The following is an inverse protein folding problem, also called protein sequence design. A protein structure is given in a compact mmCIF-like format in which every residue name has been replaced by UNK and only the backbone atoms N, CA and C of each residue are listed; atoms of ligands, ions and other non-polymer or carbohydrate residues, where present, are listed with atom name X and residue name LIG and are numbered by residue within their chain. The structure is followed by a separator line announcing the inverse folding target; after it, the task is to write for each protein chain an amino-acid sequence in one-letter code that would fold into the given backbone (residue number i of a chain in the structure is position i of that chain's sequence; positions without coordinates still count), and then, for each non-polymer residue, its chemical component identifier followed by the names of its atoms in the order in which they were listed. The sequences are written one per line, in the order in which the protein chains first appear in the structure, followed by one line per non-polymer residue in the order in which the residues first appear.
data_IF_212164043931
#
_entry.id   IF_212164043931
#
_cell.length_a   1.000
_cell.length_b   1.000
_cell.length_c   1.000
_cell.angle_alpha   90.00
_cell.angle_beta   90.00
_cell.angle_gamma   90.00
#
_symmetry.space_group_name_H-M   'P 1'
#
loop_
_entity.id
_entity.type
_entity.pdbx_description
1 polymer ?
#
# COMPACT_ATOMS: atom_id res chain seq x y z
N UNK A 1 -12.17 -0.32 -0.31
CA UNK A 1 -11.17 0.52 1.42
C UNK A 1 -9.78 -0.30 1.15
N UNK A 2 -8.38 -0.15 2.36
CA UNK A 2 -7.55 -0.20 2.12
C UNK A 2 -7.18 -0.95 3.64
N UNK A 3 -5.62 -1.76 3.29
CA UNK A 3 -5.26 -2.31 4.34
C UNK A 3 -3.66 -1.79 4.20
N UNK A 4 -3.14 -2.64 5.42
CA UNK A 4 -1.71 -2.65 5.29
C UNK A 4 -1.44 -3.97 5.96
N UNK A 5 -0.16 -3.91 4.88
CA UNK A 5 0.44 -5.54 5.32
C UNK A 5 0.95 -5.17 6.08
N UNK A 6 2.09 -6.00 7.12
CA UNK A 6 3.31 -5.48 8.03
C UNK A 6 3.70 -6.77 7.30
N UNK A 7 5.14 -6.49 6.94
CA UNK A 7 6.25 -7.66 7.23
C UNK A 7 7.48 -7.05 7.99
N UNK A 8 7.59 -8.35 8.53
CA UNK A 8 8.93 -8.59 9.51
C UNK A 8 10.09 -8.49 8.65
N UNK A 9 11.23 -7.68 8.47
CA UNK A 9 12.04 -7.24 7.79
C UNK A 9 13.35 -8.98 8.17
N UNK A 10 12.99 -9.46 9.42
CA UNK A 10 14.20 -10.64 9.18
C UNK A 10 13.52 -11.77 9.02
N UNK A 11 12.13 -12.23 8.12
CA UNK A 11 11.80 -12.92 7.63
C UNK A 11 10.86 -12.63 6.75
N UNK A 12 10.72 -11.36 6.11
CA UNK A 12 10.17 -10.74 4.66
C UNK A 12 10.48 -9.65 4.74
N UNK A 13 12.15 -9.43 3.57
CA UNK A 13 12.15 -7.93 3.55
C UNK A 13 11.74 -7.55 2.55
N UNK A 14 11.01 -6.57 2.49
CA UNK A 14 10.11 -5.81 0.94
C UNK A 14 10.93 -4.75 0.19
N UNK A 15 11.90 -4.48 0.46
CA UNK A 15 13.34 -3.94 -0.15
C UNK A 15 13.39 -4.83 -1.11
N UNK A 16 13.82 -6.62 -0.73
CA UNK A 16 14.43 -7.32 -1.92
C UNK A 16 13.01 -8.25 -2.21
N UNK A 17 11.91 -8.35 -1.66
CA UNK A 17 10.72 -9.41 -2.44
C UNK A 17 9.90 -8.36 -2.74
N UNK A 18 9.57 -7.13 -2.37
CA UNK A 18 8.44 -6.47 -2.98
C UNK A 18 9.23 -6.33 -4.81
N UNK A 19 8.43 -7.10 -5.43
CA UNK A 19 8.46 -7.03 -6.36
C UNK A 19 7.58 -6.82 -7.65
N UNK A 20 7.40 -5.39 -8.68
CA UNK A 20 6.21 -5.10 -9.17
C UNK A 20 5.81 -6.68 -10.08
N UNK A 21 4.09 -5.93 -10.98
CA UNK A 21 4.09 -7.61 -10.58
C UNK A 21 3.48 -8.65 -10.83
N UNK A 22 4.33 -9.08 -9.25
CA UNK A 22 4.63 -10.04 -8.83
C UNK A 22 3.21 -10.53 -8.37
N UNK A 23 2.65 -11.77 -7.93
CA UNK A 23 1.52 -11.81 -7.48
C UNK A 23 2.24 -12.61 -6.38
N UNK A 24 2.16 -12.46 -4.58
CA UNK A 24 2.11 -13.19 -3.25
C UNK A 24 1.16 -13.54 -2.46
N UNK A 25 1.41 -14.47 -2.31
CA UNK A 25 0.14 -14.72 -1.14
C UNK A 25 0.63 -14.68 0.02
N UNK A 26 -0.37 -13.54 1.01
CA UNK A 26 0.14 -12.92 2.59
C UNK A 26 -0.43 -14.03 3.02
N UNK A 27 0.13 -13.66 4.50
CA UNK A 27 -1.19 -14.58 5.60
C UNK A 27 -1.71 -13.33 6.47
N UNK A 28 -2.87 -13.43 6.50
CA UNK A 28 -4.18 -13.13 7.07
C UNK A 28 -4.82 -13.41 8.26
N UNK A 29 -5.78 -12.79 9.07
CA UNK A 29 -6.28 -13.48 10.29
C UNK A 29 -7.35 -12.20 10.46
N UNK A 30 -6.98 -11.30 10.16
CA UNK A 30 -8.14 -10.43 11.16
C UNK A 30 -8.63 -9.31 9.24
N UNK A 31 -10.14 -8.86 9.60
CA UNK A 31 -10.86 -8.23 8.29
C UNK A 31 -10.78 -8.78 7.23
N UNK A 32 -10.42 -10.59 7.15
CA UNK A 32 -11.03 -11.36 6.07
C UNK A 32 -12.56 -10.96 5.28
N UNK A 33 -13.05 -10.85 6.07
CA UNK A 33 -14.71 -10.76 5.48
C UNK A 33 -14.55 -9.09 5.16
N UNK A 34 -13.58 -8.50 5.03
CA UNK A 34 -13.94 -7.34 4.24
C UNK A 34 -13.17 -7.21 2.99
N UNK A 35 -11.71 -8.07 2.54
CA UNK A 35 -11.09 -8.18 1.61
C UNK A 35 -11.93 -8.25 0.72
N UNK A 36 -11.94 -7.65 -0.50
CA UNK A 36 -12.10 -8.13 -1.66
C UNK A 36 -11.17 -7.86 -3.24
N UNK A 37 -11.22 -8.82 -4.21
CA UNK A 37 -10.29 -8.01 -5.42
C UNK A 37 -10.45 -7.01 -5.82
N UNK A 38 -9.06 -5.98 -6.32
CA UNK A 38 -8.98 -4.75 -6.45
C UNK A 38 -9.01 -3.74 -5.32
N UNK A 39 -8.88 -4.06 -4.02
CA UNK A 39 -8.92 -3.23 -2.75
C UNK A 39 -7.67 -3.04 -3.08
N UNK A 40 -7.09 -1.79 -2.46
CA UNK A 40 -5.74 -1.73 -2.29
C UNK A 40 -4.59 -2.15 -0.55
N UNK A 41 -3.83 -2.58 -1.16
CA UNK A 41 -3.00 -3.01 0.07
C UNK A 41 -1.25 -1.99 -0.13
N UNK A 42 -1.43 -1.58 1.42
CA UNK A 42 -0.23 -0.60 1.51
C UNK A 42 0.80 -1.19 2.47
N UNK A 43 2.10 -1.78 2.10
CA UNK A 43 2.94 -3.05 2.41
C UNK A 43 4.36 -2.20 3.11
N UNK A 44 3.88 -2.35 4.45
CA UNK A 44 4.56 -1.77 5.88
C UNK A 44 5.44 -2.89 5.93
N UNK A 45 6.91 -2.20 6.07
CA UNK A 45 8.55 -2.62 6.75
C UNK A 45 8.34 -2.73 8.50
N UNK A 46 7.87 -3.70 9.23
CA UNK A 46 8.29 -3.21 10.62
C UNK A 46 9.69 -2.99 11.19
N UNK A 47 10.05 -2.77 12.09
CA UNK A 47 11.06 -2.43 12.80
C UNK A 47 11.97 -3.98 13.22
N UNK A 48 12.97 -3.69 12.51
CA UNK A 48 13.51 -5.18 12.53
C UNK A 48 15.09 -4.69 13.96
N UNK A 49 14.94 -6.43 14.23
CA UNK A 49 16.60 -6.33 15.19
C UNK A 49 17.37 -4.69 15.01
N UNK A 50 18.56 -5.60 15.42
CA UNK A 50 20.07 -4.80 15.76
C UNK A 50 20.53 -3.91 14.32
N UNK A 51 19.04 -3.39 13.02
CA UNK A 51 19.50 -3.31 12.06
C UNK A 51 18.73 -1.38 11.77
N UNK A 52 19.48 -0.40 11.55
CA UNK A 52 18.51 0.89 11.61
C UNK A 52 17.87 1.22 10.51
N UNK A 53 17.24 0.24 9.78
CA UNK A 53 16.42 -0.13 8.70
C UNK A 53 15.19 0.72 9.11
N UNK A 54 14.57 1.59 7.97
CA UNK A 54 13.66 2.27 8.02
C UNK A 54 12.13 1.87 7.66
N UNK A 55 11.52 1.79 9.13
CA UNK A 55 10.05 1.30 9.79
C UNK A 55 9.28 2.28 8.44
N UNK A 56 8.36 1.66 7.94
CA UNK A 56 7.31 2.38 7.28
C UNK A 56 6.81 2.00 5.64
N UNK A 57 5.74 2.91 4.72
CA UNK A 57 5.28 1.88 3.76
C UNK A 57 6.68 2.00 2.21
N UNK A 58 6.58 0.61 2.16
CA UNK A 58 8.01 0.47 1.05
C UNK A 58 7.48 0.51 -0.47
N UNK A 59 5.65 0.59 -0.59
CA UNK A 59 5.17 0.22 -1.82
C UNK A 59 3.50 -0.25 -1.66
N UNK A 60 2.96 -0.47 -2.82
CA UNK A 60 1.42 -0.57 -2.68
C UNK A 60 1.32 -2.21 -3.62
N UNK A 61 0.01 -2.28 -3.78
CA UNK A 61 -0.69 -3.54 -4.83
C UNK A 61 -2.24 -3.47 -3.87
N UNK A 62 -2.66 -4.44 -5.11
CA UNK A 62 -4.16 -4.78 -5.00
C UNK A 62 -4.30 -6.10 -4.67
N UNK A 63 -5.65 -6.35 -4.31
CA UNK A 63 -5.42 -7.64 -3.74
C UNK A 63 -6.39 -8.16 -5.52
N UNK A 64 -5.52 -9.25 -5.61
CA UNK A 64 -5.58 -10.20 -6.76
C UNK A 64 -6.92 -11.05 -7.24
N UNK A 65 -6.91 -11.80 -6.10
CA UNK A 65 -7.74 -12.66 -5.82
C UNK A 65 -8.59 -12.51 -4.60
N UNK A 66 -9.87 -13.39 -4.19
CA UNK A 66 -10.66 -13.72 -2.60
C UNK A 66 -9.63 -14.66 -1.95
N UNK A 67 -9.36 -14.19 -0.85
CA UNK A 67 -8.70 -14.57 0.35
C UNK A 67 -9.67 -16.13 0.42
N UNK A 68 -8.33 -17.11 0.52
CA UNK A 68 -8.86 -18.65 0.65
C UNK A 68 -7.71 -19.25 1.66
N UNK A 69 -8.40 -20.43 2.14
CA UNK A 69 -7.43 -21.43 2.95
C UNK A 69 -6.70 -22.19 2.17
N UNK A 70 -5.43 -22.36 2.48
CA UNK A 70 -4.25 -23.21 1.76
C UNK A 70 -4.55 -24.50 2.46
N UNK A 71 -3.67 -25.61 2.22
CA UNK A 71 -3.34 -27.12 2.23
C UNK A 71 -3.29 -27.15 3.83
N UNK A 72 -2.75 -26.16 4.81
CA UNK A 72 -2.03 -26.04 6.32
C UNK A 72 -3.42 -25.67 6.65
N UNK A 73 -4.64 -25.13 6.43
CA UNK A 73 -5.85 -24.32 7.27
C UNK A 73 -5.65 -22.77 7.27
N UNK A 74 -4.21 -22.17 6.17
CA UNK A 74 -3.96 -21.28 6.83
C UNK A 74 -4.77 -20.28 6.08
N UNK A 75 -5.15 -18.98 6.16
CA UNK A 75 -5.75 -17.76 5.52
C UNK A 75 -4.95 -17.23 4.48
N UNK A 76 -4.95 -17.24 3.21
CA UNK A 76 -3.92 -16.29 1.95
C UNK A 76 -4.64 -15.45 1.19
N UNK A 77 -4.32 -14.53 1.60
CA UNK A 77 -4.33 -13.19 0.45
C UNK A 77 -3.27 -13.20 -0.69
N UNK A 78 -3.99 -13.56 -2.06
CA UNK A 78 -2.78 -13.25 -3.00
C UNK A 78 -2.93 -11.73 -3.25
N UNK A 79 -2.00 -11.15 -3.26
CA UNK A 79 -1.89 -9.81 -3.69
C UNK A 79 -0.58 -9.56 -4.66
N UNK A 80 -0.96 -8.86 -5.88
CA UNK A 80 -0.17 -8.17 -6.62
C UNK A 80 0.05 -6.89 -6.29
N UNK A 81 1.58 -7.14 -6.42
CA UNK A 81 2.30 -5.76 -5.98
C UNK A 81 2.21 -4.78 -7.84
N UNK A 82 2.40 -3.41 -7.38
CA UNK A 82 2.04 -3.12 -8.02
C UNK A 82 3.16 -1.91 -8.23
N UNK A 83 3.44 -1.19 -6.90
CA UNK A 83 5.00 -0.61 -6.82
C UNK A 83 5.53 -0.41 -5.65
N UNK A 84 6.85 -0.56 -5.94
CA UNK A 84 7.54 -0.87 -4.55
C UNK A 84 8.86 0.76 -4.77
N UNK A 85 8.84 1.47 -3.46
CA UNK A 85 9.77 2.33 -3.21
C UNK A 85 10.95 2.10 -2.42
N UNK A 86 11.85 2.75 -3.25
CA UNK A 86 13.44 2.42 -1.86
C UNK A 86 14.37 3.78 -2.56
N UNK A 87 15.18 4.05 -1.84
CA UNK A 87 16.45 5.06 -1.37
C UNK A 87 16.95 4.88 -2.71
N UNK A 88 17.21 5.85 -3.39
CA UNK A 88 18.33 6.35 -4.82
C UNK A 88 19.35 5.86 -4.49
N UNK A 89 20.22 4.83 -4.84
CA UNK A 89 21.79 4.09 -5.01
C UNK A 89 21.50 3.11 -4.31
N UNK A 90 20.25 2.23 -4.32
CA UNK A 90 20.38 0.74 -3.90
C UNK A 90 20.71 0.18 -5.96
N UNK A 91 22.05 -0.37 -5.71
CA UNK A 91 22.18 -0.97 -7.31
C UNK A 91 21.28 -1.57 -8.25
N UNK A 92 21.49 -1.33 -9.32
CA UNK A 92 20.69 -2.30 -10.47
C UNK A 92 19.21 -1.75 -10.88
N UNK A 93 18.97 -0.89 -10.67
CA UNK A 93 17.61 0.07 -10.83
C UNK A 93 17.59 1.34 -11.81
N UNK A 94 16.66 1.58 -13.00
CA UNK A 94 16.54 2.86 -13.09
C UNK A 94 16.32 3.61 -12.93
N UNK A 95 16.66 4.91 -12.72
CA UNK A 95 16.92 6.67 -12.00
C UNK A 95 14.84 7.19 -11.86
N UNK A 96 14.65 6.73 -13.40
CA UNK A 96 13.32 7.06 -12.99
C UNK A 96 11.49 6.77 -12.67
N UNK A 97 12.23 5.77 -12.26
CA UNK A 97 11.25 5.09 -11.20
C UNK A 97 11.19 4.82 -9.69
N UNK A 98 12.49 5.83 -8.88
CA UNK A 98 12.56 5.33 -7.71
C UNK A 98 12.21 6.42 -6.83
N UNK A 99 11.01 6.16 -5.74
CA UNK A 99 10.36 6.65 -5.06
C UNK A 99 10.94 6.32 -3.32
N UNK A 100 11.81 6.99 -2.58
CA UNK A 100 12.02 6.87 -1.28
C UNK A 100 10.80 6.01 -0.60
N UNK A 101 11.02 5.31 0.60
CA UNK A 101 10.22 4.55 1.50
C UNK A 101 9.26 5.82 2.01
N UNK A 102 8.38 5.38 2.50
CA UNK A 102 7.44 6.59 3.22
C UNK A 102 7.60 6.45 4.84
N UNK A 103 8.40 7.29 5.28
CA UNK A 103 8.88 6.42 6.92
C UNK A 103 7.59 6.55 7.74
N UNK A 104 7.86 5.71 8.69
CA UNK A 104 6.18 5.15 9.39
C UNK A 104 6.21 6.41 10.40
N UNK A 105 7.22 7.36 10.49
CA UNK A 105 7.15 8.52 11.69
C UNK A 105 6.41 9.30 10.97
N UNK A 106 6.58 9.79 9.35
CA UNK A 106 5.65 10.73 8.59
C UNK A 106 4.44 10.30 8.33
N UNK A 107 4.26 8.66 8.58
CA UNK A 107 2.63 8.61 8.53
C UNK A 107 1.89 9.07 9.64
N UNK A 108 2.73 8.36 10.70
CA UNK A 108 2.28 8.44 12.05
C UNK A 108 1.78 9.81 12.61
N UNK A 109 2.58 10.65 12.05
CA UNK A 109 2.57 12.13 12.24
C UNK A 109 1.21 12.87 11.36
N UNK A 110 1.05 11.97 10.68
CA UNK A 110 -0.71 12.65 10.08
C UNK A 110 -1.38 12.41 11.49
N UNK A 111 -3.26 13.52 11.20
CA UNK A 111 -3.54 14.26 11.97
C UNK A 111 -4.89 12.71 12.35
N UNK A 112 -5.12 11.81 11.16
CA UNK A 112 -6.00 10.71 11.04
C UNK A 112 -4.92 9.55 11.37
N UNK A 113 -4.33 9.45 12.16
CA UNK A 113 -3.17 8.11 11.90
C UNK A 113 -2.59 7.98 13.76
N UNK A 114 -2.79 8.83 13.91
CA UNK A 114 -1.84 8.91 15.53
C UNK A 114 -3.02 8.07 16.14
N UNK A 115 -4.34 7.56 16.25
CA UNK A 115 -4.99 6.54 16.52
C UNK A 115 -4.99 5.32 16.17
N UNK A 116 -4.37 5.31 14.47
CA UNK A 116 -4.46 3.99 13.76
C UNK A 116 -4.13 2.65 14.54
N UNK A 117 -5.04 1.57 14.38
CA UNK A 117 -4.17 0.30 15.15
C UNK A 117 -2.67 -0.04 15.11
N UNK A 118 -2.21 0.46 13.88
CA UNK A 118 -0.71 0.37 14.04
C UNK A 118 0.23 1.26 14.66
N UNK A 119 -0.27 2.39 15.23
CA UNK A 119 0.32 2.95 16.39
C UNK A 119 -0.12 2.34 17.46
N UNK A 120 -1.30 1.75 17.77
CA UNK A 120 -1.50 0.98 18.83
C UNK A 120 -0.85 -0.23 19.32
N UNK A 121 -1.20 -1.06 18.34
CA UNK A 121 -0.21 -2.73 18.51
C UNK A 121 0.33 -2.68 16.91
N UNK A 122 1.83 -2.32 17.25
CA UNK A 122 2.93 -2.68 16.08
C UNK A 122 3.04 -4.37 16.19
N UNK A 123 2.63 -4.45 16.58
CA UNK A 123 2.83 -6.22 16.46
C UNK A 123 1.43 -7.22 15.67
N UNK A 124 1.05 -5.94 15.30
CA UNK A 124 -0.20 -6.45 14.25
C UNK A 124 0.37 -7.17 12.67
N UNK A 125 0.03 -7.91 12.21
CA UNK A 125 0.43 -8.09 10.34
C UNK A 125 -0.29 -7.34 9.56
N UNK A 126 -1.40 -6.72 9.77
CA UNK A 126 -2.98 -7.18 9.46
C UNK A 126 -3.56 -5.39 10.08
N UNK A 127 -3.55 -4.35 8.84
CA UNK A 127 -4.63 -2.99 9.65
C UNK A 127 -5.27 -3.02 8.66
N UNK A 128 -6.61 -2.43 8.81
CA UNK A 128 -7.54 -1.91 8.24
C UNK A 128 -7.29 0.00 7.61
N UNK A 129 -7.39 0.63 6.76
CA UNK A 129 -7.17 2.03 6.55
C UNK A 129 -8.78 2.52 5.92
N UNK A 130 -8.75 3.35 6.35
CA UNK A 130 -10.09 4.10 6.24
C UNK A 130 -10.01 5.15 5.18
N UNK A 131 -11.45 5.20 4.73
CA UNK A 131 -10.93 5.73 3.38
C UNK A 131 -10.35 7.33 3.33
N UNK A 132 -10.73 7.98 4.79
CA UNK A 132 -10.12 9.45 4.92
C UNK A 132 -9.09 9.05 5.39
N UNK A 133 -8.01 8.14 6.26
CA UNK A 133 -6.50 8.11 6.18
C UNK A 133 -5.58 7.79 4.84
N UNK A 134 -6.51 7.03 4.00
CA UNK A 134 -5.90 6.92 2.66
C UNK A 134 -5.65 8.12 1.79
N UNK A 135 -7.00 8.53 1.98
CA UNK A 135 -6.72 10.01 1.26
C UNK A 135 -6.00 10.89 1.74
N UNK A 136 -5.69 10.90 3.41
CA UNK A 136 -4.58 11.90 3.96
C UNK A 136 -3.41 11.34 3.33
N UNK A 137 -2.86 10.15 3.56
CA UNK A 137 -1.87 9.64 3.20
C UNK A 137 -1.44 10.02 1.50
N UNK A 138 -2.26 9.86 1.03
CA UNK A 138 -2.45 10.20 -0.61
C UNK A 138 -1.98 11.56 -0.31
N UNK A 139 -2.90 12.49 -0.69
CA UNK A 139 -3.04 14.08 -0.90
C UNK A 139 -1.29 14.42 0.10
N UNK A 140 -0.99 14.12 1.22
CA UNK A 140 0.17 14.66 1.76
C UNK A 140 1.32 13.90 1.84
N UNK A 141 1.54 12.84 1.24
CA UNK A 141 2.75 11.99 1.43
C UNK A 141 2.85 11.23 0.14
N UNK A 142 2.22 10.91 -0.66
CA UNK A 142 2.31 10.31 -2.02
C UNK A 142 2.04 11.12 -2.97
N UNK A 143 1.07 12.37 -3.58
CA UNK A 143 0.90 12.65 -4.63
C UNK A 143 2.24 13.79 -4.81
N UNK A 144 2.90 13.90 -3.31
CA UNK A 144 4.30 14.67 -3.64
C UNK A 144 5.31 14.15 -4.05
N UNK A 145 4.81 12.73 -4.35
CA UNK A 145 6.09 11.68 -4.95
C UNK A 145 5.69 11.47 -5.91
N UNK A 146 4.36 10.77 -6.07
CA UNK A 146 4.29 10.05 -7.24
C UNK A 146 3.84 11.15 -8.58
N UNK A 147 3.94 10.78 -9.46
CA UNK A 147 3.30 11.55 -10.79
C UNK A 147 1.91 11.14 -10.95
N UNK A 148 1.05 12.00 -10.90
CA UNK A 148 -0.84 12.24 -11.45
C UNK A 148 -0.93 10.92 -12.10
N UNK A 149 -0.51 11.00 -13.13
CA UNK A 149 -0.67 9.96 -14.37
C UNK A 149 -0.26 7.94 -13.94
N UNK A 150 0.66 7.95 -12.96
CA UNK A 150 0.70 6.54 -12.46
C UNK A 150 -0.64 6.32 -11.35
N UNK A 151 -0.85 7.51 -10.39
CA UNK A 151 -2.01 7.55 -9.65
C UNK A 151 -3.18 7.19 -10.73
N UNK A 152 -3.58 7.98 -11.55
CA UNK A 152 -4.84 7.43 -12.82
C UNK A 152 -4.45 6.43 -13.47
N UNK A 153 -3.19 5.37 -13.61
CA UNK A 153 -3.27 3.93 -13.69
C UNK A 153 -3.84 3.34 -12.72
N UNK A 154 -3.72 3.04 -11.98
CA UNK A 154 -3.68 2.48 -10.28
C UNK A 154 -5.44 2.99 -10.36
N UNK A 155 -5.84 4.14 -10.96
CA UNK A 155 -7.34 4.09 -10.41
C UNK A 155 -7.88 3.31 -11.91
N UNK A 156 -7.03 3.61 -13.30
CA UNK A 156 -7.67 3.28 -14.15
C UNK A 156 -7.85 1.17 -14.12
N UNK A 157 -7.00 0.88 -13.71
CA UNK A 157 -6.39 -0.84 -13.23
C UNK A 157 -7.79 -1.16 -12.60
N UNK A 158 -8.01 -0.26 -10.91
CA UNK A 158 -8.90 -0.40 -10.52
C UNK A 158 -10.20 -0.38 -10.94
N UNK A 159 -10.76 0.61 -11.85
CA UNK A 159 -11.88 0.98 -12.48
C UNK A 159 -12.21 0.00 -13.21
N UNK A 160 -11.21 -0.47 -14.60
CA UNK A 160 -11.22 -1.47 -15.24
C UNK A 160 -11.81 -2.73 -14.80
N UNK A 161 -11.26 -3.26 -13.48
CA UNK A 161 -11.36 -4.30 -12.62
C UNK A 161 -13.11 -4.37 -12.34
N UNK A 162 -13.09 -3.09 -11.84
CA UNK A 162 -14.81 -3.20 -11.38
C UNK A 162 -15.85 -2.93 -12.07
N UNK A 163 -15.77 -2.20 -13.37
CA UNK A 163 -16.48 -2.22 -14.51
C UNK A 163 -16.62 -3.36 -15.33
N UNK A 164 -15.74 -4.49 -14.90
CA UNK A 164 -15.78 -6.29 -15.23
C UNK A 164 -17.00 -6.82 -14.48
N UNK A 165 -17.12 -6.21 -13.01
CA UNK A 165 -17.64 -6.61 -12.15
C UNK A 165 -19.04 -5.97 -11.87
N UNK A 166 -19.41 -5.20 -12.50
CA UNK A 166 -20.99 -4.65 -12.80
C UNK A 166 -20.97 -3.57 -11.80
N UNK A 167 -20.23 -3.01 -10.61
CA UNK A 167 -21.01 -2.02 -9.44
C UNK A 167 -20.16 -0.85 -10.07
N UNK A 168 -21.31 0.09 -9.93
CA UNK A 168 -21.37 1.56 -10.59
C UNK A 168 -20.70 2.70 -9.60
N UNK A 169 -19.66 3.29 -9.77
CA UNK A 169 -19.34 4.78 -8.71
C UNK A 169 -19.40 5.78 -9.33
N UNK A 170 -19.68 6.61 -8.50
CA UNK A 170 -19.92 8.34 -8.77
C UNK A 170 -18.47 8.75 -8.21
N UNK A 171 -17.66 9.81 -9.08
CA UNK A 171 -16.48 10.20 -9.08
C UNK A 171 -16.01 11.61 -7.53
N UNK A 172 -14.62 10.79 -7.38
CA UNK A 172 -14.00 11.76 -6.28
C UNK A 172 -13.70 12.45 -7.17
N UNK A 173 -14.43 13.97 -7.57
CA UNK A 173 -13.50 14.97 -8.37
C UNK A 173 -12.67 15.57 -7.39
N UNK A 174 -11.02 15.62 -7.04
CA UNK A 174 -10.74 16.14 -7.00
C UNK A 174 -10.57 17.36 -7.62
N UNK A 175 -11.24 18.50 -7.00
CA UNK A 175 -10.96 19.83 -7.71
C UNK A 175 -9.33 20.51 -8.44
N UNK A 176 -9.60 20.80 -9.39
CA UNK A 176 -8.76 21.09 -10.42
C UNK A 176 -8.40 22.50 -10.21
N UNK A 177 -7.44 23.00 -9.36
CA UNK A 177 -7.01 23.89 -9.20
C UNK A 177 -6.16 24.68 -10.19
N UNK A 178 -6.70 24.97 -11.34
CA UNK A 178 -5.49 25.10 -12.50
C UNK A 178 -4.39 26.40 -11.47
N UNK A 179 -3.01 26.23 -11.74
CA UNK A 179 -2.58 27.17 -11.20
C UNK A 179 -2.03 28.33 -12.26
N UNK A 180 -2.89 29.55 -11.86
CA UNK A 180 -2.97 30.47 -12.55
C UNK A 180 -1.12 31.49 -13.04
N UNK A 181 -0.52 31.03 -13.58
CA UNK A 181 1.00 31.59 -13.76
C UNK A 181 0.09 33.40 -14.45
N UNK A 182 0.52 34.39 -13.12
CA UNK A 182 1.10 35.76 -14.08
C UNK A 182 2.15 35.70 -12.66
#
# INVERSE_FOLDING_TARGET
MAFILQANPDRWDLRQFLIPDRVVRWYVRNYVSLMRPGEIVLFWLAKGGKSPKVRGIYGWGLIDEPVYTDERGDLRLPVRYVERWVKQGEEGMEPDKQHAPIPGADVLSLPSWSENLISINPQGSTFLVSEGQLRELTEQLIAKRIPRSQLMRATDLYLRQRKLSGESFSYLTIPLEEGGHE
#
